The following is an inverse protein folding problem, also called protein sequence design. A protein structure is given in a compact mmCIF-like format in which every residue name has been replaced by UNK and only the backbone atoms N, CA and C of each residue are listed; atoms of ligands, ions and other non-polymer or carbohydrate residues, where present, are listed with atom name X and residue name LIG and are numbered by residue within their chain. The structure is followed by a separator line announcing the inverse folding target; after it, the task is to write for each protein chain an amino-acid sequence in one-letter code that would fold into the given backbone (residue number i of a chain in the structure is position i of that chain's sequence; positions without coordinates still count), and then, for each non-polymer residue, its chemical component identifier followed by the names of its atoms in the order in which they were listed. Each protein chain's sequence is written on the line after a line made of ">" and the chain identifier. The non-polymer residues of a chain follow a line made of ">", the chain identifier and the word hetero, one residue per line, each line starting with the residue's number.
data_IF_493920852569
#
_entry.id   IF_493920852569
#
_cell.length_a   1.000
_cell.length_b   1.000
_cell.length_c   1.000
_cell.angle_alpha   90.00
_cell.angle_beta   90.00
_cell.angle_gamma   90.00
#
_symmetry.space_group_name_H-M   'P 1'
#
loop_
_entity.id
_entity.type
_entity.pdbx_description
1 polymer ?
#
# COMPACT_ATOMS: atom_id res chain seq x y z
N UNK A 1 8.89 15.87 8.11
CA UNK A 1 9.87 16.47 6.97
C UNK A 1 9.08 17.42 5.60
N UNK A 2 7.89 16.41 5.07
CA UNK A 2 7.07 16.75 3.66
C UNK A 2 6.12 17.72 3.90
N UNK A 3 5.91 18.38 4.77
CA UNK A 3 5.26 19.58 4.90
C UNK A 3 5.88 21.05 5.05
N UNK A 4 6.60 20.94 5.42
CA UNK A 4 7.58 22.52 4.98
C UNK A 4 7.95 22.28 4.15
N UNK A 5 8.90 21.28 3.24
CA UNK A 5 8.92 21.48 1.97
C UNK A 5 8.01 21.78 0.68
N UNK A 6 6.60 21.46 0.97
CA UNK A 6 5.62 21.67 0.12
C UNK A 6 5.05 23.40 -0.04
N UNK A 7 5.22 24.61 1.73
CA UNK A 7 4.74 25.22 1.94
C UNK A 7 5.97 26.18 1.03
N UNK A 8 7.12 25.85 1.49
CA UNK A 8 7.97 26.56 0.40
C UNK A 8 8.37 26.36 -0.90
N UNK A 9 7.74 25.49 -1.42
CA UNK A 9 7.59 25.49 -3.03
C UNK A 9 6.55 26.36 -3.28
N UNK A 10 5.36 26.54 -2.93
CA UNK A 10 3.90 26.93 -2.96
C UNK A 10 4.37 28.83 -2.90
N UNK A 11 5.37 29.26 -1.83
CA UNK A 11 5.74 30.52 -1.68
C UNK A 11 6.22 31.00 -2.99
N UNK A 12 7.80 30.31 -3.02
CA UNK A 12 8.57 30.41 -4.30
C UNK A 12 7.91 30.57 -5.80
N UNK A 13 6.54 29.33 -5.78
CA UNK A 13 6.21 29.51 -6.75
C UNK A 13 4.99 31.04 -6.86
N UNK A 14 5.00 31.82 -6.17
CA UNK A 14 4.11 33.23 -6.08
C UNK A 14 5.06 34.08 -6.62
N UNK A 15 6.25 34.01 -5.88
CA UNK A 15 7.50 35.08 -6.16
C UNK A 15 8.20 34.77 -7.30
N UNK A 16 8.23 33.76 -8.17
CA UNK A 16 8.20 33.15 -9.14
C UNK A 16 7.07 34.33 -10.60
N UNK A 17 5.61 33.77 -10.18
CA UNK A 17 4.95 34.64 -10.56
C UNK A 17 5.02 35.96 -10.92
N UNK A 18 5.41 36.72 -9.80
CA UNK A 18 5.05 38.03 -9.70
C UNK A 18 6.41 38.70 -10.51
N UNK A 19 7.82 37.36 -10.48
CA UNK A 19 8.86 37.80 -11.35
C UNK A 19 8.94 37.73 -12.82
N UNK A 20 7.66 36.76 -13.32
CA UNK A 20 7.16 36.55 -14.68
C UNK A 20 6.30 37.90 -15.25
N UNK A 21 5.48 38.26 -14.19
CA UNK A 21 4.74 39.94 -14.37
C UNK A 21 5.55 40.58 -14.69
N UNK A 22 6.52 41.34 -13.75
CA UNK A 22 7.46 42.45 -13.79
C UNK A 22 8.47 42.23 -15.08
N UNK A 23 8.06 41.31 -15.72
CA UNK A 23 8.94 41.04 -17.39
C UNK A 23 10.29 40.81 -17.18
N UNK A 24 10.58 39.96 -16.05
CA UNK A 24 11.68 39.60 -15.88
C UNK A 24 12.86 40.97 -15.44
N UNK A 25 12.30 41.58 -14.53
CA UNK A 25 12.81 42.66 -14.02
C UNK A 25 14.25 42.51 -13.26
N UNK A 26 15.51 42.79 -13.39
CA UNK A 26 16.52 42.39 -13.20
C UNK A 26 17.06 43.25 -11.36
N UNK A 27 15.76 44.31 -10.67
CA UNK A 27 16.00 44.57 -9.36
C UNK A 27 15.52 43.51 -9.06
N UNK A 28 14.33 42.96 -9.23
CA UNK A 28 13.36 41.90 -8.79
C UNK A 28 13.92 40.59 -8.53
N UNK A 29 14.88 40.36 -9.76
CA UNK A 29 15.86 39.20 -9.83
C UNK A 29 16.86 38.97 -8.35
N UNK A 30 17.80 40.28 -8.25
CA UNK A 30 18.44 40.48 -7.00
C UNK A 30 17.95 40.30 -5.83
N UNK A 31 16.80 40.79 -5.64
CA UNK A 31 15.70 40.79 -4.62
C UNK A 31 15.54 39.59 -4.20
N UNK A 32 14.70 38.74 -5.01
CA UNK A 32 14.75 37.52 -4.69
C UNK A 32 14.90 36.15 -5.28
N UNK A 33 16.49 36.49 -5.39
CA UNK A 33 17.52 35.71 -6.07
C UNK A 33 17.24 34.10 -5.70
N UNK A 34 17.31 33.76 -4.11
CA UNK A 34 16.99 32.82 -3.40
C UNK A 34 16.05 31.92 -3.39
N UNK A 35 15.05 33.21 -3.91
CA UNK A 35 13.18 32.17 -4.43
C UNK A 35 13.17 31.67 -5.50
N UNK A 36 13.79 32.44 -6.64
CA UNK A 36 13.57 32.14 -7.54
C UNK A 36 14.75 30.93 -8.36
N UNK A 37 15.62 30.61 -7.60
CA UNK A 37 16.95 29.93 -7.63
C UNK A 37 15.86 28.27 -7.06
N UNK A 38 15.53 28.34 -6.39
CA UNK A 38 14.44 27.30 -5.36
C UNK A 38 13.43 26.89 -6.09
N UNK A 39 13.01 27.72 -6.79
CA UNK A 39 11.85 27.53 -8.23
C UNK A 39 12.42 26.40 -9.18
N UNK A 40 13.54 27.21 -10.06
CA UNK A 40 14.09 26.98 -11.07
C UNK A 40 14.59 25.11 -10.62
N UNK A 41 14.88 25.06 -9.40
CA UNK A 41 15.93 23.81 -9.07
C UNK A 41 14.57 22.81 -9.18
N UNK A 42 13.63 22.72 -8.16
CA UNK A 42 12.53 22.33 -8.38
C UNK A 42 11.45 22.02 -9.22
N UNK A 43 11.41 23.15 -10.32
CA UNK A 43 10.98 22.59 -11.36
C UNK A 43 11.69 21.55 -12.21
N UNK A 44 12.88 21.74 -12.55
CA UNK A 44 14.11 21.01 -12.90
C UNK A 44 13.53 19.64 -12.21
N UNK A 45 13.53 19.44 -11.09
CA UNK A 45 13.93 18.07 -10.39
C UNK A 45 11.89 17.30 -10.89
N UNK A 46 11.15 18.50 -10.87
CA UNK A 46 9.95 17.45 -11.44
C UNK A 46 9.65 17.20 -12.59
N UNK A 47 10.68 18.12 -13.82
CA UNK A 47 10.47 17.63 -15.16
C UNK A 47 11.29 16.38 -15.38
N UNK A 48 12.62 16.14 -14.52
CA UNK A 48 13.55 15.19 -14.71
C UNK A 48 12.91 13.75 -14.41
N UNK A 49 11.44 13.86 -13.41
CA UNK A 49 10.56 13.14 -12.78
C UNK A 49 9.67 12.74 -14.18
N UNK A 50 9.32 13.46 -15.17
CA UNK A 50 8.56 13.46 -16.03
C UNK A 50 7.17 14.18 -15.57
N UNK A 51 7.20 14.27 -14.70
CA UNK A 51 5.28 14.91 -13.78
C UNK A 51 5.48 16.12 -14.05
N UNK A 52 4.75 16.39 -15.20
CA UNK A 52 4.14 17.42 -15.66
C UNK A 52 3.38 18.60 -14.73
N UNK A 53 2.76 17.48 -13.88
CA UNK A 53 1.66 18.39 -13.03
C UNK A 53 2.13 17.47 -11.78
N UNK A 54 2.48 17.90 -10.37
CA UNK A 54 2.17 17.63 -9.24
C UNK A 54 0.91 17.20 -9.08
N UNK A 55 0.76 15.65 -8.31
CA UNK A 55 -0.78 15.29 -8.24
C UNK A 55 -1.38 16.39 -7.33
N UNK A 56 -2.43 16.71 -7.08
CA UNK A 56 -2.97 17.59 -6.47
C UNK A 56 -3.25 16.76 -4.81
N UNK A 57 -3.04 17.46 -3.54
CA UNK A 57 -2.87 16.64 -2.33
C UNK A 57 -4.39 16.53 -2.29
N UNK A 58 -5.51 16.73 -3.28
CA UNK A 58 -6.50 16.32 -3.40
C UNK A 58 -6.49 14.93 -4.15
N UNK A 59 -6.06 14.71 -5.99
CA UNK A 59 -6.02 13.43 -5.97
C UNK A 59 -5.29 12.76 -5.37
N UNK A 60 -3.92 12.94 -4.68
CA UNK A 60 -3.40 12.11 -3.87
C UNK A 60 -4.38 11.91 -2.24
N UNK A 61 -5.22 12.36 -2.06
CA UNK A 61 -6.10 11.66 -1.10
C UNK A 61 -7.26 10.48 -1.77
N UNK A 62 -7.84 11.32 -2.56
CA UNK A 62 -8.85 10.24 -3.26
C UNK A 62 -7.76 9.01 -3.88
N UNK A 63 -6.91 8.59 -4.77
CA UNK A 63 -6.14 7.95 -4.71
C UNK A 63 -5.85 7.23 -3.67
N UNK A 64 -5.07 7.77 -2.76
CA UNK A 64 -5.03 6.86 -1.17
C UNK A 64 -6.61 6.44 -0.59
N UNK A 65 -7.70 7.04 -0.51
CA UNK A 65 -8.96 6.32 -0.33
C UNK A 65 -9.56 4.97 -0.96
N UNK A 66 -9.20 5.07 -2.57
CA UNK A 66 -9.45 4.06 -3.29
C UNK A 66 -8.51 3.04 -3.09
N UNK A 67 -7.45 3.36 -2.94
CA UNK A 67 -6.13 2.01 -2.51
C UNK A 67 -6.45 1.24 -0.86
N UNK A 68 -7.19 2.39 -0.13
CA UNK A 68 -7.73 1.96 0.94
C UNK A 68 -8.62 0.76 1.06
N UNK A 69 -10.22 1.14 0.34
CA UNK A 69 -11.23 0.52 0.02
C UNK A 69 -11.09 -0.44 -0.70
N UNK A 70 -9.79 -0.95 -1.86
CA UNK A 70 -9.22 -2.28 -2.48
C UNK A 70 -8.86 -2.62 -1.35
N UNK A 71 -8.11 -2.25 -0.90
CA UNK A 71 -7.20 -3.21 0.47
C UNK A 71 -8.42 -4.06 1.42
N UNK A 72 -9.11 -3.15 1.87
CA UNK A 72 -10.25 -3.34 2.67
C UNK A 72 -11.26 -5.09 2.05
N UNK A 73 -11.43 -4.57 1.03
CA UNK A 73 -12.07 -5.83 0.05
C UNK A 73 -11.53 -7.09 -0.31
N UNK A 74 -10.31 -6.92 -0.34
CA UNK A 74 -9.01 -8.03 -0.69
C UNK A 74 -9.26 -8.66 0.71
N UNK A 75 -8.77 -7.66 1.71
CA UNK A 75 -8.30 -8.40 3.41
C UNK A 75 -10.03 -9.13 3.79
N UNK A 76 -10.89 -8.75 2.96
CA UNK A 76 -12.21 -9.27 3.66
C UNK A 76 -12.53 -10.81 3.30
N UNK A 77 -12.52 -10.84 1.99
CA UNK A 77 -11.98 -12.50 0.89
C UNK A 77 -11.24 -13.22 1.62
N UNK A 78 -10.31 -12.31 1.89
CA UNK A 78 -8.84 -13.44 2.32
C UNK A 78 -9.00 -14.40 3.78
N UNK A 79 -9.84 -13.17 4.44
CA UNK A 79 -10.36 -13.61 6.37
C UNK A 79 -11.07 -14.73 6.22
N UNK A 80 -12.03 -14.72 5.07
CA UNK A 80 -13.23 -15.56 4.37
C UNK A 80 -12.92 -17.22 4.30
N UNK A 81 -11.72 -17.42 3.17
CA UNK A 81 -11.36 -18.13 2.85
C UNK A 81 -10.31 -18.67 3.72
N UNK A 82 -9.73 -17.81 4.44
CA UNK A 82 -9.30 -18.48 5.82
C UNK A 82 -9.83 -19.29 7.18
N UNK A 83 -11.05 -18.43 7.29
CA UNK A 83 -11.98 -19.72 8.07
C UNK A 83 -12.54 -20.82 7.49
N UNK A 84 -13.13 -20.63 6.06
CA UNK A 84 -13.66 -21.67 5.28
C UNK A 84 -12.57 -22.86 5.49
N UNK A 85 -11.11 -22.57 5.34
CA UNK A 85 -10.20 -23.65 5.41
C UNK A 85 -10.43 -24.04 6.51
N UNK A 86 -10.21 -23.50 7.29
CA UNK A 86 -10.28 -24.00 9.29
C UNK A 86 -11.28 -24.63 9.49
N UNK A 87 -12.35 -24.44 9.29
CA UNK A 87 -13.66 -25.15 9.43
C UNK A 87 -13.63 -26.49 8.67
N UNK A 88 -13.30 -26.22 7.84
CA UNK A 88 -12.79 -27.69 6.51
C UNK A 88 -11.70 -28.54 7.19
N UNK A 89 -10.82 -28.20 7.52
CA UNK A 89 -10.13 -28.86 8.52
C UNK A 89 -10.74 -29.45 9.51
N UNK A 90 -11.67 -28.72 10.41
CA UNK A 90 -12.15 -29.38 11.87
C UNK A 90 -13.23 -30.38 11.32
N UNK A 91 -13.92 -30.12 10.32
CA UNK A 91 -15.12 -31.36 9.79
C UNK A 91 -14.27 -32.47 9.02
N UNK A 92 -12.96 -32.47 8.96
CA UNK A 92 -12.44 -33.58 8.23
C UNK A 92 -11.66 -34.12 9.38
N UNK A 93 -11.25 -33.72 10.39
CA UNK A 93 -10.84 -34.56 11.37
C UNK A 93 -12.04 -35.09 12.33
N UNK A 94 -12.88 -34.45 12.45
CA UNK A 94 -14.15 -34.85 13.17
C UNK A 94 -14.60 -35.96 12.27
N UNK A 95 -14.80 -35.77 11.07
CA UNK A 95 -15.14 -37.30 10.24
C UNK A 95 -13.99 -38.18 10.42
N UNK A 96 -12.90 -38.20 10.55
CA UNK A 96 -12.39 -39.19 10.42
C UNK A 96 -11.91 -39.73 11.83
N UNK A 97 -12.43 -38.93 13.08
CA UNK A 97 -12.23 -39.33 14.59
C UNK A 97 -13.29 -39.95 14.40
N UNK A 98 -14.93 -40.04 13.93
CA UNK A 98 -15.98 -40.72 14.51
C UNK A 98 -15.76 -41.91 13.54
N UNK A 99 -15.35 -42.20 12.36
CA UNK A 99 -15.33 -43.45 11.54
C UNK A 99 -14.05 -44.35 12.06
N UNK A 100 -13.19 -43.89 12.68
CA UNK A 100 -12.08 -44.38 13.48
C UNK A 100 -12.73 -45.35 14.83
N UNK A 101 -14.01 -44.72 15.62
CA UNK A 101 -14.46 -45.24 16.46
C UNK A 101 -15.81 -45.91 16.09
N UNK A 102 -16.30 -45.70 14.90
CA UNK A 102 -17.47 -46.57 14.29
C UNK A 102 -16.36 -47.76 13.59
N UNK A 103 -14.75 -47.37 13.18
CA UNK A 103 -14.74 -49.09 12.65
C UNK A 103 -14.33 -49.88 14.04
N UNK A 104 -15.10 -51.44 13.88
CA UNK A 104 -14.73 -52.16 14.70
C UNK A 104 -13.40 -52.60 15.27
N UNK A 105 -12.83 -53.19 16.12
CA UNK A 105 -11.93 -53.49 16.51
C UNK A 105 -11.14 -54.63 16.01
N UNK A 106 -10.21 -54.51 15.06
CA UNK A 106 -9.88 -55.92 14.00
C UNK A 106 -8.78 -56.46 14.81
N UNK A 107 -9.83 -57.62 15.00
CA UNK A 107 -8.98 -59.17 16.35
C UNK A 107 -7.58 -59.08 15.48
N UNK A 108 -6.98 -58.93 16.39
CA UNK A 108 -5.06 -59.04 16.01
C UNK A 108 -5.16 -60.63 16.10
N UNK A 109 -5.36 -60.87 14.92
CA UNK A 109 -4.87 -62.58 14.86
C UNK A 109 -3.72 -63.19 15.04
N UNK A 110 -3.79 -63.63 16.27
CA UNK A 110 -2.41 -64.37 17.06
C UNK A 110 -1.95 -65.31 16.14
N UNK A 111 -0.49 -65.66 15.69
CA UNK A 111 -0.05 -66.36 15.08
C UNK A 111 0.29 -67.11 16.27
N UNK A 112 -0.45 -68.07 16.76
CA UNK A 112 -0.01 -69.54 17.86
C UNK A 112 -0.56 -70.30 17.07
N UNK A 113 1.13 -70.97 16.63
CA UNK A 113 1.40 -72.47 16.37
C UNK A 113 2.56 -72.57 15.45
N UNK A 114 3.47 -73.41 15.69
CA UNK A 114 3.58 -74.03 16.59
C UNK A 114 5.03 -74.78 17.04
N UNK A 115 5.17 -74.97 18.51
CA UNK A 115 6.15 -75.89 18.92
C UNK A 115 5.70 -77.00 18.81
N UNK A 116 6.21 -78.04 17.87
CA UNK A 116 6.23 -79.68 18.08
C UNK A 116 7.95 -79.70 17.86
#
# INVERSE_FOLDING_TARGET
>A
MARSRKQNNRNSRAVYVEYRKAGYSKKFRTEHEAEILLHQAAKNHFDELGIKKLPSVKSLREEYTDLLEQKRKAYSAYKQAKNDMKELHYVRANVEYLLEISSPPQPQRSTEKSRQ
#
